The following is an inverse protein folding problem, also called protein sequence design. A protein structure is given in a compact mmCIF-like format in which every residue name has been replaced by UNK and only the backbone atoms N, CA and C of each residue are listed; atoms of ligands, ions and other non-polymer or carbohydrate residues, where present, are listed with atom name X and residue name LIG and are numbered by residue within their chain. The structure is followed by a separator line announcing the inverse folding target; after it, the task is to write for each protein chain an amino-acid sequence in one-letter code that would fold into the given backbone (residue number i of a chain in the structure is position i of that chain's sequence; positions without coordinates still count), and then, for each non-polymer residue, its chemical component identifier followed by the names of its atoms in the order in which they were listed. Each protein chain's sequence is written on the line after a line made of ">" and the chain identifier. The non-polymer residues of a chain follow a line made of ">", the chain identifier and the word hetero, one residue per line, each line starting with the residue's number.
data_IF_582735547011
#
_entry.id   IF_582735547011
#
_cell.length_a   1.000
_cell.length_b   1.000
_cell.length_c   1.000
_cell.angle_alpha   90.00
_cell.angle_beta   90.00
_cell.angle_gamma   90.00
#
_symmetry.space_group_name_H-M   'P 1'
#
loop_
_entity.id
_entity.type
_entity.pdbx_description
1 polymer ?
#
# COMPACT_ATOMS: atom_id res chain seq x y z
N UNK A 1 18.33 -6.70 -3.20
CA UNK A 1 18.40 -7.88 -1.95
C UNK A 1 17.24 -7.50 -1.40
N UNK A 2 16.10 -8.80 -1.40
CA UNK A 2 15.07 -8.34 -0.03
C UNK A 2 15.44 -8.68 0.97
N UNK A 3 14.66 -7.28 2.06
CA UNK A 3 15.00 -7.03 3.58
C UNK A 3 14.68 -8.95 4.35
N UNK A 4 15.30 -9.66 4.38
CA UNK A 4 14.67 -10.80 5.29
C UNK A 4 14.88 -10.62 6.90
N UNK A 5 14.02 -10.62 7.34
CA UNK A 5 13.51 -10.75 9.05
C UNK A 5 12.40 -11.44 9.21
N UNK A 6 12.47 -12.17 10.90
CA UNK A 6 11.73 -13.36 10.65
C UNK A 6 10.19 -12.74 11.57
N UNK A 7 8.89 -12.93 11.49
CA UNK A 7 8.02 -12.47 12.16
C UNK A 7 8.17 -12.41 13.50
N UNK A 8 9.05 -12.77 14.54
CA UNK A 8 8.98 -12.26 15.94
C UNK A 8 9.99 -10.49 15.57
N UNK A 9 10.41 -10.34 14.39
CA UNK A 9 11.43 -9.37 14.66
C UNK A 9 10.37 -7.73 13.91
N UNK A 10 9.69 -8.81 13.18
CA UNK A 10 8.61 -8.12 12.63
C UNK A 10 7.44 -7.62 13.68
N UNK A 11 6.78 -8.17 14.21
CA UNK A 11 5.90 -8.18 15.76
C UNK A 11 6.58 -7.15 16.59
N UNK A 12 7.68 -7.12 16.53
CA UNK A 12 8.70 -6.15 17.31
C UNK A 12 8.81 -4.84 17.01
N UNK A 13 8.32 -4.62 15.72
CA UNK A 13 8.21 -3.02 15.19
C UNK A 13 7.17 -2.70 14.55
N UNK A 14 6.32 -3.54 14.30
CA UNK A 14 4.55 -3.38 13.55
C UNK A 14 3.77 -3.40 15.24
N UNK A 15 3.04 -2.54 14.83
CA UNK A 15 1.64 -3.04 15.48
C UNK A 15 1.01 -4.14 15.13
N UNK A 16 0.04 -4.99 15.81
CA UNK A 16 -0.52 -5.95 15.50
C UNK A 16 -1.51 -5.77 14.28
N UNK A 17 -2.20 -4.71 13.87
CA UNK A 17 -2.87 -4.40 12.24
C UNK A 17 -1.79 -4.38 11.41
N UNK A 18 -0.59 -3.80 11.50
CA UNK A 18 0.28 -3.64 10.07
C UNK A 18 0.63 -4.98 10.72
N UNK A 19 1.55 -5.55 11.17
CA UNK A 19 1.92 -6.97 11.41
C UNK A 19 0.88 -7.82 10.59
N UNK A 20 -0.33 -8.11 10.64
CA UNK A 20 -1.69 -9.21 9.78
C UNK A 20 -1.73 -8.09 8.24
N UNK A 21 -1.32 -7.43 8.58
CA UNK A 21 -2.12 -6.72 6.95
C UNK A 21 -0.61 -7.00 6.19
N UNK A 22 0.56 -6.28 6.69
CA UNK A 22 1.95 -6.23 5.62
C UNK A 22 2.09 -7.86 5.75
N UNK A 23 2.28 -8.31 6.40
CA UNK A 23 2.80 -9.76 6.47
C UNK A 23 2.26 -11.09 6.59
N UNK A 24 0.41 -11.19 6.84
CA UNK A 24 -0.41 -12.20 7.08
C UNK A 24 -1.10 -11.95 5.63
N UNK A 25 -0.98 -10.99 4.84
CA UNK A 25 -2.02 -10.73 3.37
C UNK A 25 -3.12 -10.30 4.12
N UNK A 26 -3.43 -9.77 5.13
CA UNK A 26 -4.88 -9.21 5.41
C UNK A 26 -4.88 -7.69 4.92
N UNK A 27 -6.77 -7.61 4.94
CA UNK A 27 -7.03 -5.94 4.76
C UNK A 27 -7.67 -5.68 5.37
N UNK A 28 -7.63 -4.35 6.15
CA UNK A 28 -8.18 -3.65 7.08
C UNK A 28 -9.52 -2.97 6.90
N UNK A 29 -10.04 -2.95 7.64
CA UNK A 29 -12.15 -2.54 7.54
C UNK A 29 -12.07 -1.52 6.77
N UNK A 30 -12.80 -1.13 5.70
CA UNK A 30 -12.97 -0.01 4.80
C UNK A 30 -13.44 1.26 5.98
N UNK A 31 -12.89 2.19 5.35
CA UNK A 31 -12.76 3.79 5.96
C UNK A 31 -12.39 3.99 7.32
N UNK A 32 -11.76 2.81 8.24
CA UNK A 32 -11.06 2.70 9.52
C UNK A 32 -9.61 3.26 9.19
N UNK A 33 -8.81 3.12 8.04
CA UNK A 33 -7.43 3.72 8.04
C UNK A 33 -6.87 4.86 8.58
N UNK A 34 -6.10 5.09 9.29
CA UNK A 34 -5.58 6.52 8.99
C UNK A 34 -5.31 7.64 8.39
N UNK A 35 -5.24 6.97 7.13
CA UNK A 35 -4.52 7.72 5.60
C UNK A 35 -5.85 7.44 4.38
N UNK A 36 -6.86 6.83 4.47
CA UNK A 36 -8.03 7.35 3.52
C UNK A 36 -8.34 8.56 2.91
N UNK A 37 -8.18 9.06 4.12
CA UNK A 37 -8.68 10.50 4.08
C UNK A 37 -7.87 11.81 3.78
N UNK A 38 -6.74 11.59 4.04
CA UNK A 38 -5.39 12.01 3.97
C UNK A 38 -5.40 12.56 2.28
N UNK A 39 -5.28 14.10 2.68
CA UNK A 39 -5.09 15.24 1.62
C UNK A 39 -3.73 15.92 1.47
N UNK A 40 -2.89 16.03 2.66
CA UNK A 40 -1.86 16.70 2.98
C UNK A 40 -1.12 16.23 1.64
N UNK A 41 0.05 17.39 0.81
CA UNK A 41 1.30 16.81 -0.09
C UNK A 41 2.17 16.52 0.95
N UNK A 42 2.56 15.14 0.19
CA UNK A 42 3.82 13.92 1.05
C UNK A 42 3.86 12.54 0.13
N UNK A 43 4.87 11.95 0.83
CA UNK A 43 5.21 10.41 0.49
C UNK A 43 4.32 9.55 1.45
N UNK A 44 4.07 8.83 0.73
CA UNK A 44 3.83 7.65 1.17
C UNK A 44 4.77 6.26 1.10
N UNK A 45 5.28 6.12 2.22
CA UNK A 45 6.03 5.22 2.54
C UNK A 45 5.95 3.76 2.91
N UNK A 46 6.37 2.35 2.74
CA UNK A 46 6.34 0.97 3.27
C UNK A 46 6.43 1.13 4.57
N UNK A 47 5.61 0.63 5.62
CA UNK A 47 5.58 0.83 7.17
C UNK A 47 6.64 -0.14 7.69
N UNK A 48 7.02 -1.13 6.64
CA UNK A 48 8.10 -1.85 7.34
C UNK A 48 9.00 -1.72 6.94
N UNK A 49 9.62 -0.87 6.04
CA UNK A 49 10.99 -0.86 5.40
C UNK A 49 11.57 0.93 5.19
N UNK A 50 10.56 1.58 5.10
CA UNK A 50 10.87 3.05 4.53
C UNK A 50 10.63 3.82 3.42
N UNK A 51 11.13 2.41 2.14
CA UNK A 51 10.75 2.79 1.03
C UNK A 51 9.88 3.52 0.46
N UNK A 52 9.83 4.60 -0.68
CA UNK A 52 8.66 4.98 -1.00
C UNK A 52 8.13 4.39 -2.23
N UNK A 53 6.74 4.30 -1.85
CA UNK A 53 5.87 3.83 -2.93
C UNK A 53 4.72 4.51 -3.55
N UNK A 54 4.50 5.73 -2.68
CA UNK A 54 3.31 6.39 -3.92
C UNK A 54 3.66 7.92 -3.19
N UNK A 55 2.85 8.42 -3.98
CA UNK A 55 3.22 10.36 -3.95
C UNK A 55 1.65 10.60 -3.39
N UNK A 56 1.29 11.96 -2.90
CA UNK A 56 0.46 12.72 -2.80
C UNK A 56 -0.57 12.97 -3.84
N UNK A 57 0.37 13.38 -5.04
CA UNK A 57 0.10 13.65 -6.17
C UNK A 57 -0.71 13.20 -7.19
N UNK A 58 -0.68 11.34 -6.56
CA UNK A 58 -1.70 10.33 -7.02
C UNK A 58 -2.70 9.75 -6.85
N UNK A 59 -2.57 10.50 -5.08
CA UNK A 59 -3.67 10.15 -4.57
C UNK A 59 -5.31 10.57 -4.88
N UNK A 60 -6.13 9.85 -4.78
CA UNK A 60 -7.49 10.82 -4.88
C UNK A 60 -8.57 10.09 -4.44
N UNK A 61 -9.74 10.64 -4.06
CA UNK A 61 -10.87 9.37 -3.67
C UNK A 61 -11.59 8.95 -4.71
N UNK A 62 -11.18 7.41 -4.26
CA UNK A 62 -12.26 6.88 -5.48
C UNK A 62 -13.57 6.21 -4.79
N UNK A 63 -13.71 6.53 -3.33
CA UNK A 63 -14.69 6.13 -2.73
C UNK A 63 -14.77 4.72 -2.03
N UNK A 64 -13.62 3.94 -1.98
CA UNK A 64 -13.51 2.43 -2.04
C UNK A 64 -13.03 2.06 -0.61
N UNK A 65 -12.76 3.12 0.19
CA UNK A 65 -12.59 3.35 2.00
C UNK A 65 -11.35 3.02 2.23
N UNK A 66 -10.44 2.99 1.06
CA UNK A 66 -8.77 2.76 1.71
C UNK A 66 -8.17 4.15 0.44
N UNK A 67 -6.89 3.90 0.92
CA UNK A 67 -6.19 5.33 0.42
C UNK A 67 -5.68 4.28 -0.82
N UNK A 68 -6.47 5.44 -2.37
CA UNK A 68 -6.07 5.25 -3.64
C UNK A 68 -5.27 6.13 -4.32
N UNK A 69 -4.52 5.47 -5.25
CA UNK A 69 -3.33 6.04 -5.81
C UNK A 69 -3.69 5.35 -7.51
N UNK A 70 -3.37 6.38 -8.46
CA UNK A 70 -4.07 6.09 -10.21
C UNK A 70 -2.44 5.71 -10.39
N UNK A 71 -0.94 6.01 -10.02
CA UNK A 71 0.06 5.04 -10.34
C UNK A 71 1.29 5.12 -9.27
N UNK A 72 1.74 4.00 -8.94
CA UNK A 72 2.99 4.48 -8.49
C UNK A 72 3.84 5.23 -8.52
N UNK A 73 5.09 5.80 -7.56
CA UNK A 73 6.14 6.72 -7.81
C UNK A 73 7.25 6.21 -8.96
N UNK A 74 8.07 6.95 -9.72
CA UNK A 74 8.50 6.21 -11.00
C UNK A 74 9.68 5.17 -10.26
N UNK A 75 10.17 5.76 -9.35
CA UNK A 75 11.38 5.03 -8.15
C UNK A 75 10.90 4.00 -7.05
N UNK A 76 9.40 3.61 -7.13
CA UNK A 76 9.18 2.68 -6.09
C UNK A 76 9.36 1.67 -6.79
N UNK A 77 9.74 0.98 -5.59
CA UNK A 77 9.82 -0.62 -5.59
C UNK A 77 8.39 -1.40 -5.37
N UNK A 78 7.65 -1.18 -6.09
CA UNK A 78 6.18 -1.65 -5.95
C UNK A 78 6.38 -3.17 -6.98
N UNK A 79 5.83 -4.05 -6.49
CA UNK A 79 5.91 -5.45 -7.48
C UNK A 79 4.84 -5.88 -7.35
N UNK A 80 4.02 -6.49 -8.33
CA UNK A 80 2.44 -7.23 -8.38
C UNK A 80 2.66 -8.65 -8.72
N UNK A 81 1.60 -9.05 -8.19
CA UNK A 81 1.30 -11.17 -8.03
C UNK A 81 0.32 -11.01 -8.99
N UNK A 82 -0.41 -12.07 -9.03
CA UNK A 82 -1.40 -12.79 -9.73
C UNK A 82 -2.15 -13.36 -8.39
N UNK A 83 -3.28 -12.51 -7.98
CA UNK A 83 -4.02 -13.71 -6.93
C UNK A 83 -4.96 -14.47 -7.62
N UNK A 84 -5.27 -15.66 -7.53
CA UNK A 84 -6.26 -16.14 -8.10
C UNK A 84 -7.38 -16.71 -7.16
N UNK A 85 -7.49 -15.82 -6.15
CA UNK A 85 -8.06 -17.04 -4.82
C UNK A 85 -9.71 -16.29 -5.28
N UNK A 86 -10.69 -17.06 -4.67
CA UNK A 86 -12.11 -16.56 -4.49
C UNK A 86 -12.85 -16.66 -6.03
N UNK A 87 -11.96 -17.37 -7.11
CA UNK A 87 -12.68 -16.79 -8.36
C UNK A 87 -13.17 -15.87 -8.84
N UNK A 88 -11.96 -14.62 -8.08
CA UNK A 88 -12.00 -13.12 -8.62
C UNK A 88 -10.51 -13.55 -8.74
N UNK A 89 -9.87 -12.54 -10.46
CA UNK A 89 -8.63 -12.31 -10.46
C UNK A 89 -8.05 -10.76 -10.08
N UNK A 90 -7.58 -10.65 -8.74
CA UNK A 90 -7.39 -9.81 -8.53
C UNK A 90 -5.41 -9.57 -8.33
N UNK A 91 -4.70 -8.29 -8.72
CA UNK A 91 -3.45 -8.28 -9.12
C UNK A 91 -2.99 -7.45 -7.57
N UNK A 92 -2.69 -8.20 -6.68
CA UNK A 92 -1.91 -8.39 -5.47
C UNK A 92 -0.41 -7.00 -5.65
N UNK A 93 -0.83 -6.39 -4.81
CA UNK A 93 0.43 -5.27 -4.83
C UNK A 93 1.31 -5.39 -3.48
N UNK A 94 2.46 -5.52 -3.43
CA UNK A 94 3.79 -5.99 -2.44
C UNK A 94 4.22 -4.83 -2.67
N UNK A 95 5.24 -4.38 -1.46
CA UNK A 95 6.90 -3.75 -1.98
C UNK A 95 7.87 -5.06 -2.11
N UNK A 96 8.76 -4.68 -3.12
CA UNK A 96 9.49 -5.54 -3.39
C UNK A 96 11.09 -5.77 -2.68
N UNK A 97 10.99 -4.45 -1.78
CA UNK A 97 12.30 -4.05 -0.80
C UNK A 97 12.01 -5.28 0.06
N UNK A 98 10.82 -5.66 0.75
CA UNK A 98 10.60 -6.32 2.14
C UNK A 98 9.56 -7.27 2.10
N UNK A 99 9.06 -7.22 0.63
CA UNK A 99 7.72 -8.08 0.50
C UNK A 99 6.66 -8.17 1.39
N UNK A 100 6.49 -6.70 1.81
CA UNK A 100 5.25 -6.33 2.34
C UNK A 100 3.84 -6.71 1.58
N UNK A 101 2.95 -6.67 2.35
CA UNK A 101 1.44 -6.50 1.73
C UNK A 101 1.11 -5.44 1.68
N UNK A 102 0.97 -4.72 0.23
CA UNK A 102 0.27 -3.89 0.25
C UNK A 102 -1.07 -3.57 0.33
N UNK A 103 -1.83 -3.73 -0.77
CA UNK A 103 -3.52 -4.40 -1.38
C UNK A 103 -3.45 -4.60 -2.76
N UNK A 104 -3.93 -4.04 -3.11
CA UNK A 104 -4.05 -4.30 -4.81
C UNK A 104 -4.54 -3.81 -5.73
N UNK A 105 -3.96 -3.73 -7.33
CA UNK A 105 -4.59 -2.83 -8.33
C UNK A 105 -5.85 -3.29 -9.28
N UNK A 106 -6.36 -2.31 -9.62
CA UNK A 106 -7.69 -2.66 -10.46
C UNK A 106 -7.75 -1.86 -11.46
N UNK A 107 -7.88 -2.45 -12.75
CA UNK A 107 -8.62 -1.51 -13.68
C UNK A 107 -9.39 -0.60 -14.33
N UNK A 108 -9.83 -0.20 -13.19
CA UNK A 108 -10.86 0.95 -12.96
C UNK A 108 -10.51 2.43 -12.36
N UNK A 109 -9.53 2.94 -12.67
CA UNK A 109 -8.60 4.34 -12.21
C UNK A 109 -8.75 4.94 -12.92
N UNK A 110 -8.74 6.53 -12.67
CA UNK A 110 -8.83 7.38 -13.65
C UNK A 110 -7.57 7.52 -14.28
N UNK A 111 -7.82 8.14 -15.75
CA UNK A 111 -6.96 8.77 -16.80
C UNK A 111 -5.57 9.14 -15.75
N UNK A 112 -4.09 9.33 -16.13
CA UNK A 112 -3.96 8.58 -17.42
C UNK A 112 -3.95 7.23 -17.02
N UNK A 113 -3.42 6.36 -16.32
CA UNK A 113 -3.45 5.04 -16.29
C UNK A 113 -4.31 4.10 -16.47
N UNK A 114 -5.44 4.64 -16.04
CA UNK A 114 -6.62 3.55 -15.90
C UNK A 114 -6.64 2.66 -14.72
N UNK A 115 -5.20 2.82 -13.75
CA UNK A 115 -5.31 1.99 -12.64
C UNK A 115 -5.56 2.31 -11.52
N UNK A 116 -5.72 2.18 -10.82
CA UNK A 116 -6.51 1.99 -8.97
C UNK A 116 -5.68 1.30 -8.34
N UNK A 117 -4.59 1.62 -7.25
CA UNK A 117 -4.27 1.20 -6.68
C UNK A 117 -4.74 1.65 -5.46
N UNK A 118 -5.06 0.36 -4.86
CA UNK A 118 -6.24 0.58 -3.49
C UNK A 118 -5.39 -0.10 -2.36
N UNK A 119 -4.65 0.56 -1.94
CA UNK A 119 -3.96 0.29 -0.66
C UNK A 119 -4.15 0.51 0.74
N UNK A 120 -3.63 -0.73 1.94
CA UNK A 120 -3.87 -0.47 2.88
C UNK A 120 -3.46 0.65 3.54
N UNK A 121 -4.10 1.86 4.46
CA UNK A 121 -3.28 2.31 5.17
C UNK A 121 -2.27 1.50 6.58
N UNK A 122 -2.74 1.08 6.59
CA UNK A 122 -1.70 0.03 7.72
C UNK A 122 -0.88 -0.64 7.06
N UNK A 123 -0.46 -0.21 6.11
CA UNK A 123 0.99 -0.71 5.17
C UNK A 123 1.61 0.34 4.76
N UNK A 124 1.22 1.63 4.82
CA UNK A 124 1.94 2.89 4.80
C UNK A 124 2.11 3.96 5.78
N UNK A 125 3.47 4.68 5.46
CA UNK A 125 3.98 5.66 6.82
C UNK A 125 3.56 7.05 5.53
N UNK A 126 2.80 7.86 6.10
CA UNK A 126 2.74 9.11 5.60
C UNK A 126 4.05 9.86 5.68
N UNK A 127 4.69 10.96 5.15
CA UNK A 127 5.60 11.77 5.62
C UNK A 127 5.28 12.78 4.75
N UNK A 128 4.60 14.00 5.59
CA UNK A 128 3.93 14.98 4.64
C UNK A 128 5.48 15.97 4.39
N UNK A 129 5.35 16.85 2.74
CA UNK A 129 6.24 17.68 2.81
C UNK A 129 6.41 18.55 4.15
N UNK A 130 7.48 19.19 3.99
CA UNK A 130 7.93 20.47 4.80
C UNK A 130 8.11 21.81 4.19
N UNK A 131 7.30 22.40 4.12
CA UNK A 131 7.41 24.29 3.81
C UNK A 131 8.36 24.78 3.88
#
# INVERSE_FOLDING_TARGET
>A
MTIKKTDAEWKAQLTEEQFRVTRQHGTEPAFSGALWDEKKDGVYNCICCGAALFSSDTKYDSGSGWPSFYEPMDDARNGTTEDRSFFMKRTEVHCDECQAHLGHVFPDGPEPTGLRFCINSASLDFKPEED
#
